data_IF_312967231096
#
_entry.id   IF_312967231096
#
_cell.length_a   1.000
_cell.length_b   1.000
_cell.length_c   1.000
_cell.angle_alpha   90.00
_cell.angle_beta   90.00
_cell.angle_gamma   90.00
#
_symmetry.space_group_name_H-M   'P 1'
#
loop_
_entity.id
_entity.type
_entity.pdbx_description
1 polymer ?
#
# COMPACT_ATOMS: atom_id res chain seq x y z
N UNK A 1 4.09 -24.07 50.86
CA UNK A 1 4.49 -23.41 49.93
C UNK A 1 3.52 -22.31 49.48
N UNK A 2 4.40 -21.27 49.25
CA UNK A 2 3.44 -19.50 49.19
C UNK A 2 3.14 -19.93 47.54
N UNK A 3 1.78 -19.55 47.00
CA UNK A 3 1.50 -19.54 45.69
C UNK A 3 2.48 -18.49 45.12
N UNK A 4 3.16 -18.59 43.85
CA UNK A 4 3.57 -18.01 43.28
C UNK A 4 3.12 -17.23 42.36
N UNK A 5 3.00 -15.58 42.51
CA UNK A 5 2.24 -14.56 41.35
C UNK A 5 2.42 -14.52 40.34
N UNK A 6 1.38 -15.04 39.22
CA UNK A 6 1.93 -14.90 38.23
C UNK A 6 2.26 -13.48 37.43
N UNK A 7 3.54 -13.06 36.84
CA UNK A 7 4.30 -12.10 36.27
C UNK A 7 3.38 -11.57 35.60
N UNK A 8 3.23 -10.02 35.77
CA UNK A 8 2.77 -9.11 34.75
C UNK A 8 3.18 -9.32 33.20
N UNK A 9 2.32 -9.75 32.56
CA UNK A 9 2.73 -9.52 31.15
C UNK A 9 3.07 -8.25 31.11
N UNK A 10 4.21 -7.80 30.16
CA UNK A 10 4.59 -6.79 29.51
C UNK A 10 3.78 -6.35 28.58
N UNK A 11 3.30 -5.19 28.25
CA UNK A 11 2.56 -4.49 26.95
C UNK A 11 3.15 -4.92 25.65
N UNK A 12 2.63 -5.80 24.85
CA UNK A 12 2.88 -5.78 23.98
C UNK A 12 3.57 -4.56 23.25
N UNK A 13 4.79 -4.01 22.66
CA UNK A 13 5.10 -2.91 21.63
C UNK A 13 4.25 -2.43 20.88
N UNK A 14 3.62 -1.84 20.53
CA UNK A 14 2.75 -0.83 19.54
C UNK A 14 2.77 -1.66 18.31
N UNK A 15 2.18 -2.08 17.71
CA UNK A 15 2.35 -2.18 16.25
C UNK A 15 3.19 -1.42 15.33
N UNK A 16 4.09 -1.06 14.50
CA UNK A 16 4.49 -0.23 13.99
C UNK A 16 3.53 -0.42 12.49
N UNK A 17 2.98 1.28 12.61
CA UNK A 17 1.64 1.41 11.68
C UNK A 17 2.44 0.99 10.14
N UNK A 18 1.56 0.52 9.93
CA UNK A 18 2.56 0.18 7.92
C UNK A 18 2.17 1.71 6.97
N UNK A 19 3.15 2.09 6.85
CA UNK A 19 3.04 3.45 6.44
C UNK A 19 2.97 3.52 4.30
N UNK A 20 2.06 3.39 3.73
CA UNK A 20 1.70 3.21 2.70
C UNK A 20 1.57 4.14 1.98
N UNK A 21 2.64 4.32 0.72
CA UNK A 21 2.22 5.49 -0.32
C UNK A 21 0.91 5.33 -1.14
N UNK A 22 0.59 6.58 -1.66
CA UNK A 22 -0.86 6.70 -2.77
C UNK A 22 -0.17 7.57 -3.93
N UNK A 23 -0.85 6.73 -4.96
CA UNK A 23 -0.67 7.58 -6.32
C UNK A 23 -2.02 7.23 -6.75
N UNK A 24 -3.17 7.79 -6.94
CA UNK A 24 -4.27 8.10 -7.32
C UNK A 24 -4.99 8.40 -9.21
N UNK A 25 -3.52 9.61 -9.45
CA UNK A 25 -4.46 9.82 -10.85
C UNK A 25 -2.71 9.82 -11.72
N UNK A 26 -3.07 9.90 -12.97
CA UNK A 26 -1.98 10.25 -13.95
C UNK A 26 -1.98 11.43 -14.42
N UNK A 27 -1.24 11.52 -15.76
CA UNK A 27 -1.17 12.93 -16.34
C UNK A 27 -2.62 13.04 -16.91
N UNK A 28 -3.55 13.89 -17.18
CA UNK A 28 -4.40 14.28 -17.52
C UNK A 28 -4.22 14.23 -18.96
N UNK A 29 -3.03 14.87 -19.59
CA UNK A 29 -2.71 15.07 -20.82
C UNK A 29 -2.53 13.72 -22.08
N UNK A 30 -2.76 12.82 -21.16
CA UNK A 30 -2.72 11.45 -21.60
C UNK A 30 -4.30 10.63 -22.15
N UNK A 31 -4.31 10.63 -23.25
CA UNK A 31 -5.87 10.36 -24.11
C UNK A 31 -6.29 8.77 -22.83
N UNK A 32 -5.80 7.72 -22.62
CA UNK A 32 -5.97 7.26 -21.46
C UNK A 32 -6.16 7.26 -20.25
N UNK A 33 -5.95 8.62 -19.48
CA UNK A 33 -6.05 9.10 -18.11
C UNK A 33 -7.14 8.42 -17.30
N UNK A 34 -8.58 8.86 -18.03
CA UNK A 34 -9.83 8.88 -17.82
C UNK A 34 -10.28 7.10 -17.38
N UNK A 35 -9.40 6.11 -17.84
CA UNK A 35 -9.76 4.90 -17.96
C UNK A 35 -9.03 4.19 -16.41
N UNK A 36 -7.73 4.62 -16.21
CA UNK A 36 -6.80 4.67 -15.08
C UNK A 36 -6.62 4.90 -13.84
N UNK A 37 -6.98 6.70 -13.91
CA UNK A 37 -7.05 7.32 -13.20
C UNK A 37 -8.35 7.17 -11.70
N UNK A 38 -8.44 7.02 -10.80
CA UNK A 38 -9.41 6.94 -9.49
C UNK A 38 -9.76 8.04 -8.32
N UNK A 39 -10.64 8.75 -8.66
CA UNK A 39 -10.89 9.79 -7.17
C UNK A 39 -9.88 9.20 -5.93
N UNK A 40 -9.77 10.02 -5.50
CA UNK A 40 -8.81 9.97 -4.42
C UNK A 40 -10.17 9.60 -3.25
N UNK A 41 -11.48 9.73 -3.29
CA UNK A 41 -12.42 9.69 -2.07
C UNK A 41 -12.94 7.99 -2.47
N UNK A 42 -12.40 7.56 -3.58
CA UNK A 42 -12.67 5.87 -3.78
C UNK A 42 -11.79 4.95 -2.80
N UNK A 43 -10.22 5.79 -2.39
CA UNK A 43 -9.36 5.36 -1.77
C UNK A 43 -9.99 4.97 -0.11
N UNK A 44 -11.11 5.86 0.41
CA UNK A 44 -11.16 5.79 2.47
C UNK A 44 -11.19 4.20 2.39
N UNK A 45 -12.00 2.97 1.50
CA UNK A 45 -11.46 2.21 2.85
C UNK A 45 -9.91 1.81 2.95
N UNK A 46 -9.35 1.83 2.15
CA UNK A 46 -7.93 1.45 2.26
C UNK A 46 -7.38 2.41 3.39
N UNK A 47 -7.76 3.16 3.32
CA UNK A 47 -7.33 4.57 4.27
C UNK A 47 -7.68 4.52 5.89
N UNK A 48 -8.81 3.41 5.77
CA UNK A 48 -9.67 3.29 7.26
C UNK A 48 -9.22 1.66 7.48
N UNK A 49 -8.38 0.98 7.07
CA UNK A 49 -7.70 0.02 7.75
C UNK A 49 -6.42 0.11 8.74
N UNK A 50 -7.20 -0.46 9.96
CA UNK A 50 -6.96 -0.44 11.15
C UNK A 50 -5.05 -0.84 10.91
N UNK A 51 -4.22 -0.01 11.59
CA UNK A 51 -2.75 0.10 11.89
C UNK A 51 -1.98 0.77 10.36
N UNK A 52 -2.70 1.27 9.55
CA UNK A 52 -1.99 1.82 8.30
C UNK A 52 -2.34 3.23 8.14
N UNK A 53 -1.30 3.87 8.00
CA UNK A 53 -0.70 4.98 7.74
C UNK A 53 -0.79 5.63 6.13
N UNK A 54 -1.47 6.38 5.68
CA UNK A 54 -1.40 6.99 3.93
C UNK A 54 -0.13 7.94 3.85
N UNK A 55 0.11 7.55 3.34
CA UNK A 55 1.60 9.23 2.47
C UNK A 55 1.13 9.01 1.17
N UNK A 56 0.72 10.31 0.92
CA UNK A 56 0.76 10.80 -0.60
C UNK A 56 2.26 10.56 -1.45
N UNK A 57 1.69 10.35 -2.45
CA UNK A 57 2.72 10.42 -3.66
C UNK A 57 2.76 11.17 -4.66
N UNK A 58 1.66 11.64 -4.47
CA UNK A 58 0.61 12.16 -5.67
C UNK A 58 1.31 13.55 -6.22
N UNK A 59 1.67 14.04 -7.43
CA UNK A 59 2.42 15.32 -7.50
C UNK A 59 1.57 15.91 -8.80
N UNK A 60 1.41 17.18 -8.81
CA UNK A 60 0.84 17.74 -10.16
C UNK A 60 -0.59 17.38 -9.89
N UNK A 61 -1.43 16.75 -11.21
CA UNK A 61 -3.10 16.61 -11.38
C UNK A 61 -3.41 15.70 -9.84
N UNK A 62 -4.13 16.24 -9.51
CA UNK A 62 -5.11 15.61 -8.53
C UNK A 62 -4.80 15.64 -6.99
N UNK A 63 -3.74 16.49 -7.07
CA UNK A 63 -3.38 16.96 -5.51
C UNK A 63 -4.63 17.42 -4.81
N UNK A 64 -5.25 18.29 -5.88
CA UNK A 64 -6.24 19.31 -5.63
C UNK A 64 -7.50 18.31 -4.72
N UNK A 65 -7.50 16.97 -4.78
CA UNK A 65 -8.47 16.39 -4.23
C UNK A 65 -8.20 16.10 -2.58
N UNK A 66 -7.00 16.04 -2.25
CA UNK A 66 -5.93 16.04 -0.96
C UNK A 66 -7.39 16.81 0.08
N UNK A 67 -7.58 18.40 -0.05
CA UNK A 67 -8.14 19.31 0.41
C UNK A 67 -9.55 18.74 0.37
N UNK A 68 -10.32 18.05 -0.26
CA UNK A 68 -11.25 18.00 -0.53
C UNK A 68 -12.01 16.76 0.44
N UNK A 69 -10.76 15.92 0.59
CA UNK A 69 -11.29 14.17 1.25
C UNK A 69 -10.63 14.60 2.56
N UNK A 70 -10.28 15.74 3.29
CA UNK A 70 -9.74 15.60 4.64
C UNK A 70 -10.20 15.31 5.30
N UNK A 71 -11.88 15.68 5.56
CA UNK A 71 -12.33 15.28 6.61
C UNK A 71 -12.48 13.92 6.71
N UNK A 72 -12.77 13.07 5.26
CA UNK A 72 -12.84 11.81 5.21
C UNK A 72 -11.99 10.84 5.57
N UNK A 73 -10.82 11.15 5.51
CA UNK A 73 -9.53 10.65 6.10
C UNK A 73 -8.15 10.85 6.13
N UNK A 74 -7.07 11.05 6.95
CA UNK A 74 -6.10 11.57 7.01
C UNK A 74 -5.28 11.01 5.76
N UNK A 75 -3.96 11.75 5.76
CA UNK A 75 -3.62 11.39 3.74
C UNK A 75 -2.07 12.34 4.54
N UNK A 76 -1.34 11.74 4.88
CA UNK A 76 -0.03 12.58 4.87
C UNK A 76 0.71 12.81 3.89
N UNK A 77 1.17 14.01 3.75
CA UNK A 77 1.96 15.23 2.68
C UNK A 77 3.08 15.35 3.25
N UNK A 78 4.21 14.89 2.65
CA UNK A 78 5.55 15.08 2.82
C UNK A 78 6.51 15.92 2.29
N UNK A 79 5.77 16.74 1.20
CA UNK A 79 6.67 17.63 0.32
C UNK A 79 5.64 18.51 -0.50
N UNK A 80 6.45 19.80 -1.19
CA UNK A 80 5.29 20.40 -2.12
C UNK A 80 4.96 19.41 -3.53
N UNK A 81 3.90 19.40 -3.42
CA UNK A 81 2.92 18.97 -4.38
C UNK A 81 3.06 19.61 -5.85
N UNK A 82 3.35 20.84 -5.93
CA UNK A 82 3.76 21.49 -7.24
C UNK A 82 4.82 20.88 -7.41
N UNK A 83 6.06 20.66 -7.19
CA UNK A 83 7.30 20.45 -7.37
C UNK A 83 7.53 19.05 -8.05
N UNK A 84 7.50 19.16 -9.49
CA UNK A 84 7.49 18.25 -10.59
C UNK A 84 8.76 18.07 -11.13
N UNK A 85 9.83 18.48 -10.66
CA UNK A 85 11.20 18.56 -10.98
C UNK A 85 11.93 16.75 -10.99
N UNK A 86 13.07 17.42 -12.26
CA UNK A 86 13.36 15.66 -11.74
C UNK A 86 14.02 15.30 -10.47
N UNK A 87 14.65 16.65 -9.75
CA UNK A 87 15.14 15.99 -8.38
C UNK A 87 14.11 15.71 -7.39
N UNK A 88 12.78 16.26 -7.71
CA UNK A 88 11.57 15.84 -6.58
C UNK A 88 11.31 14.16 -7.29
N UNK A 89 11.43 13.92 -8.55
CA UNK A 89 11.46 11.91 -8.36
C UNK A 89 12.58 11.52 -7.69
N UNK A 90 13.57 12.02 -8.01
CA UNK A 90 14.65 11.45 -6.90
C UNK A 90 14.29 11.57 -5.03
N UNK A 91 13.70 12.38 -5.02
CA UNK A 91 12.86 12.60 -3.57
C UNK A 91 11.55 11.68 -3.06
N UNK A 92 11.07 11.30 -4.35
CA UNK A 92 10.06 10.72 -4.24
C UNK A 92 10.83 9.02 -3.83
N UNK A 93 11.61 8.72 -4.89
CA UNK A 93 12.15 7.25 -4.79
C UNK A 93 12.99 6.77 -3.27
N UNK A 94 13.88 8.20 -2.74
CA UNK A 94 13.73 7.84 -1.25
C UNK A 94 12.84 7.75 -0.04
N UNK A 95 11.89 8.65 -0.89
CA UNK A 95 10.47 8.41 0.57
C UNK A 95 9.97 6.97 0.41
N UNK A 96 9.79 6.65 -0.86
CA UNK A 96 9.31 5.10 -1.37
C UNK A 96 10.15 4.24 -0.90
N UNK A 97 11.42 4.06 -0.61
CA UNK A 97 12.22 3.31 0.00
C UNK A 97 12.31 2.90 1.79
N UNK A 98 11.87 3.93 1.99
CA UNK A 98 11.61 3.92 3.33
C UNK A 98 9.59 3.81 3.69
N UNK A 99 8.63 3.38 2.88
CA UNK A 99 7.59 3.17 2.65
C UNK A 99 7.52 1.65 2.65
N UNK A 100 6.51 0.48 3.66
CA UNK A 100 6.25 -0.66 3.62
C UNK A 100 5.34 -1.40 2.37
N UNK A 101 4.62 -0.17 1.74
CA UNK A 101 4.42 -0.51 0.39
C UNK A 101 3.67 0.52 -0.27
N UNK A 102 3.76 0.52 -1.76
CA UNK A 102 3.05 1.05 -2.45
C UNK A 102 2.07 1.24 -3.57
N UNK A 103 1.04 1.60 -3.41
CA UNK A 103 -0.43 1.55 -4.27
C UNK A 103 -0.68 2.43 -5.06
N UNK A 104 -0.66 2.42 -6.34
CA UNK A 104 -0.54 3.28 -7.54
C UNK A 104 -1.42 2.78 -8.49
N UNK A 105 -2.01 3.39 -9.35
CA UNK A 105 -2.87 3.46 -10.40
C UNK A 105 -1.73 3.15 -11.59
N UNK A 106 -1.93 2.77 -12.95
CA UNK A 106 -1.09 2.25 -13.85
C UNK A 106 -0.39 3.84 -14.40
N UNK A 107 1.07 3.94 -13.84
CA UNK A 107 1.33 5.33 -13.89
C UNK A 107 2.81 5.09 -13.80
N UNK A 108 4.21 5.93 -13.76
CA UNK A 108 5.69 6.41 -13.85
C UNK A 108 6.21 5.81 -12.77
N UNK A 109 4.79 6.11 -11.60
CA UNK A 109 5.42 6.23 -10.07
C UNK A 109 5.66 4.73 -9.84
N UNK A 110 4.61 4.03 -10.60
CA UNK A 110 4.26 2.15 -10.26
C UNK A 110 5.43 1.84 -10.71
N UNK A 111 5.87 1.85 -11.72
CA UNK A 111 7.05 1.60 -12.80
C UNK A 111 8.54 2.08 -11.52
N UNK A 112 8.43 3.11 -10.96
CA UNK A 112 9.18 3.80 -10.17
C UNK A 112 9.40 2.71 -8.82
N UNK A 113 8.53 2.61 -8.18
CA UNK A 113 8.64 1.87 -7.24
C UNK A 113 9.11 0.37 -7.39
N UNK A 114 8.25 -0.54 -8.74
CA UNK A 114 9.31 -1.54 -8.75
C UNK A 114 10.02 -2.09 -9.25
N UNK A 115 11.02 -0.76 -9.89
CA UNK A 115 12.19 -0.89 -10.21
C UNK A 115 13.37 -0.54 -8.58
N UNK A 116 12.29 -0.03 -7.98
CA UNK A 116 13.63 0.34 -6.69
C UNK A 116 13.27 -1.35 -5.71
N UNK A 117 12.56 -2.36 -6.32
CA UNK A 117 12.43 -3.40 -5.44
C UNK A 117 11.04 -2.94 -4.57
N UNK A 118 10.51 -2.10 -4.13
CA UNK A 118 9.30 -1.83 -3.22
C UNK A 118 8.30 -2.63 -3.43
N UNK A 119 7.82 -2.88 -2.16
CA UNK A 119 6.48 -4.15 -2.49
C UNK A 119 5.78 -2.55 -2.92
N UNK A 120 4.72 -2.92 -4.21
CA UNK A 120 4.21 -2.60 -4.99
C UNK A 120 2.82 -3.35 -5.38
N UNK A 121 1.24 -2.48 -5.29
CA UNK A 121 0.39 -2.97 -5.55
C UNK A 121 -0.59 -2.13 -6.31
N UNK A 122 -0.85 -2.44 -7.64
CA UNK A 122 -1.39 -1.46 -8.65
C UNK A 122 -3.03 -1.72 -9.28
N UNK A 123 -2.96 -0.48 -8.97
CA UNK A 123 -4.86 -0.86 -9.66
C UNK A 123 -5.41 -0.41 -10.40
N UNK A 124 -5.39 -1.82 -11.71
CA UNK A 124 -5.30 -2.15 -12.81
C UNK A 124 -6.36 -1.68 -13.54
N UNK A 125 -6.75 -1.12 -15.00
CA UNK A 125 -7.80 -1.03 -15.65
C UNK A 125 -8.13 -2.14 -16.20
N UNK A 126 -9.34 -2.87 -16.84
CA UNK A 126 -9.99 -3.80 -17.58
C UNK A 126 -9.24 -4.16 -18.73
N UNK A 127 -8.87 -3.21 -19.59
CA UNK A 127 -8.23 -2.66 -20.81
C UNK A 127 -6.97 -2.02 -20.32
N UNK A 128 -5.98 -2.83 -19.73
CA UNK A 128 -4.86 -2.42 -19.62
C UNK A 128 -3.32 -2.66 -20.39
N UNK A 129 -2.44 -1.50 -20.59
CA UNK A 129 -1.16 -1.86 -21.61
C UNK A 129 -0.94 -3.14 -21.28
N UNK A 130 -0.28 -3.35 -22.86
CA UNK A 130 -0.03 -5.05 -23.40
C UNK A 130 1.44 -5.87 -22.15
N UNK A 131 2.20 -4.89 -22.09
CA UNK A 131 3.10 -4.77 -20.78
C UNK A 131 2.49 -5.78 -19.57
N UNK A 132 1.45 -5.40 -19.38
CA UNK A 132 0.98 -5.99 -18.29
C UNK A 132 0.01 -7.66 -18.33
N UNK A 133 0.20 -7.67 -19.51
CA UNK A 133 -0.16 -9.32 -19.45
C UNK A 133 -2.00 -9.27 -19.50
N UNK A 134 -2.37 -10.67 -19.62
CA UNK A 134 -4.19 -10.78 -18.84
C UNK A 134 -3.66 -11.53 -18.27
N UNK A 135 -4.98 -12.03 -17.32
CA UNK A 135 -5.09 -13.27 -16.78
C UNK A 135 -4.19 -13.43 -15.49
N UNK A 136 -3.53 -12.74 -15.45
CA UNK A 136 -2.50 -12.92 -13.69
C UNK A 136 -2.37 -11.64 -13.13
N UNK A 137 -2.05 -12.31 -11.67
CA UNK A 137 -2.01 -11.08 -10.97
C UNK A 137 -0.84 -10.31 -10.36
N UNK A 138 0.07 -10.95 -11.09
CA UNK A 138 1.50 -11.17 -10.98
C UNK A 138 2.20 -9.91 -12.26
N UNK A 139 3.67 -9.94 -12.60
CA UNK A 139 4.45 -9.00 -13.81
C UNK A 139 5.74 -9.45 -13.36
N UNK A 140 6.03 -9.70 -14.95
CA UNK A 140 7.48 -10.37 -14.82
C UNK A 140 8.52 -9.39 -14.74
N UNK A 141 8.25 -7.85 -14.77
CA UNK A 141 9.16 -6.60 -15.04
C UNK A 141 9.10 -6.56 -13.28
N UNK A 142 8.43 -6.80 -12.27
CA UNK A 142 8.90 -6.11 -11.09
C UNK A 142 8.44 -7.47 -9.86
N UNK A 143 9.13 -8.33 -9.26
CA UNK A 143 8.82 -9.53 -8.55
C UNK A 143 8.15 -9.25 -7.55
N UNK A 144 8.25 -7.38 -7.01
CA UNK A 144 7.40 -7.12 -5.92
C UNK A 144 6.15 -6.39 -6.04
N UNK A 145 6.05 -6.64 -7.45
CA UNK A 145 4.62 -6.26 -7.67
C UNK A 145 3.16 -6.93 -7.69
N UNK A 146 1.89 -6.30 -7.51
CA UNK A 146 0.86 -7.61 -7.40
C UNK A 146 -0.07 -6.27 -8.26
N UNK A 147 -1.03 -6.79 -9.15
CA UNK A 147 -1.73 -6.46 -10.00
C UNK A 147 -3.29 -6.87 -9.63
N UNK A 148 -3.82 -5.63 -9.05
CA UNK A 148 -5.70 -5.50 -8.94
C UNK A 148 -5.97 -5.30 -9.70
N UNK A 149 -6.58 -6.38 -10.83
CA UNK A 149 -7.59 -5.64 -12.07
C UNK A 149 -9.08 -5.14 -11.88
N UNK A 150 -9.90 -4.60 -12.55
CA UNK A 150 -11.07 -4.49 -12.63
C UNK A 150 -11.22 -5.87 -13.17
N UNK A 151 -12.78 -6.02 -12.63
CA UNK A 151 -13.09 -7.24 -13.51
C UNK A 151 -14.61 -6.64 -14.51
N UNK A 152 -14.81 -5.63 -14.34
CA UNK A 152 -15.76 -4.24 -15.41
C UNK A 152 -15.51 -3.16 -15.82
N UNK A 153 -15.46 -2.75 -16.78
CA UNK A 153 -15.02 -1.27 -16.94
C UNK A 153 -15.83 -0.36 -16.09
N UNK A 154 -15.07 0.28 -15.37
CA UNK A 154 -15.49 1.47 -14.67
C UNK A 154 -15.46 0.98 -13.23
N UNK A 155 -15.35 0.07 -12.90
CA UNK A 155 -15.47 -0.65 -11.41
C UNK A 155 -14.71 -0.84 -10.56
N UNK A 156 -14.26 0.12 -10.20
CA UNK A 156 -13.06 0.49 -9.42
C UNK A 156 -13.76 0.16 -8.02
N UNK A 157 -14.26 0.10 -7.04
CA UNK A 157 -14.81 0.28 -5.80
C UNK A 157 -14.49 -1.20 -5.55
N UNK A 158 -14.70 -2.29 -6.37
CA UNK A 158 -14.77 -3.86 -6.55
C UNK A 158 -12.78 -4.15 -6.04
N UNK A 159 -12.18 -2.90 -6.91
CA UNK A 159 -10.49 -3.25 -7.12
C UNK A 159 -10.29 -2.77 -5.37
N UNK A 160 -10.83 -1.74 -4.87
CA UNK A 160 -10.04 -0.95 -4.11
C UNK A 160 -10.90 -2.07 -2.50
N UNK A 161 -11.74 -2.58 -2.69
CA UNK A 161 -12.32 -3.01 -1.55
C UNK A 161 -11.27 -4.58 -1.43
N UNK A 162 -11.12 -5.17 -2.82
CA UNK A 162 -10.07 -6.38 -2.68
C UNK A 162 -8.91 -5.58 -2.07
N UNK A 163 -7.83 -4.69 -2.36
CA UNK A 163 -6.80 -3.75 -1.87
C UNK A 163 -7.01 -3.73 -0.34
N UNK A 164 -8.09 -3.12 0.15
CA UNK A 164 -8.28 -2.78 1.76
C UNK A 164 -8.67 -3.87 2.62
N UNK A 165 -9.14 -5.25 1.76
CA UNK A 165 -8.93 -6.37 2.34
C UNK A 165 -7.85 -7.26 2.47
N UNK A 166 -7.01 -7.46 1.19
CA UNK A 166 -5.42 -7.49 1.22
C UNK A 166 -4.71 -6.68 2.20
N UNK A 167 -4.88 -5.32 2.14
CA UNK A 167 -4.31 -4.49 3.29
C UNK A 167 -4.25 -5.25 5.14
N UNK A 168 -5.50 -5.28 4.99
CA UNK A 168 -5.86 -5.59 6.46
C UNK A 168 -5.38 -7.27 6.82
N UNK A 169 -5.22 -7.99 6.01
CA UNK A 169 -4.52 -9.64 5.84
C UNK A 169 -2.95 -8.78 6.29
N UNK A 170 -2.02 -7.86 5.49
CA UNK A 170 -1.02 -7.15 5.74
C UNK A 170 -0.72 -7.03 6.81
N UNK A 171 -1.56 -6.09 7.50
CA UNK A 171 -1.34 -5.61 8.74
C UNK A 171 -1.04 -6.22 9.87
N UNK A 172 -2.68 -7.05 9.84
CA UNK A 172 -2.63 -8.10 10.77
C UNK A 172 -1.34 -9.44 10.83
N UNK A 173 -0.83 -9.57 9.71
CA UNK A 173 0.27 -10.23 9.88
C UNK A 173 1.65 -9.71 10.51
N UNK A 174 1.69 -8.70 10.47
CA UNK A 174 2.79 -7.84 11.49
C UNK A 174 2.75 -7.69 13.09
N UNK A 175 0.83 -7.95 13.58
CA UNK A 175 0.62 -7.75 14.94
C UNK A 175 0.94 -9.36 15.09
N UNK A 176 1.05 -10.51 14.61
CA UNK A 176 1.68 -11.73 15.02
C UNK A 176 2.96 -11.77 16.20
N UNK A 177 3.22 -12.19 17.27
CA UNK A 177 4.64 -11.97 17.85
C UNK A 177 5.01 -13.18 17.20
N UNK A 178 6.01 -13.19 16.97
CA UNK A 178 7.48 -14.32 16.45
C UNK A 178 7.05 -15.51 17.21
N UNK A 179 7.18 -16.22 17.11
CA UNK A 179 6.38 -17.72 17.81
C UNK A 179 8.16 -17.88 18.51
N UNK A 180 7.94 -17.93 19.83
CA UNK A 180 8.83 -17.78 20.81
C UNK A 180 10.03 -19.02 20.41
N UNK A 181 11.31 -19.06 20.06
CA UNK A 181 11.96 -19.74 19.56
C UNK A 181 12.53 -20.92 20.72
N UNK A 182 12.29 -20.17 22.20
CA UNK A 182 12.22 -21.69 23.31
C UNK A 182 11.02 -22.28 23.56
N UNK A 183 10.05 -22.26 22.66
CA UNK A 183 9.18 -23.18 22.73
C UNK A 183 9.52 -24.70 22.04
N UNK A 184 10.20 -24.67 21.39
CA UNK A 184 10.22 -25.80 20.61
C UNK A 184 11.39 -26.88 21.28
N UNK A 185 11.89 -26.30 22.50
CA UNK A 185 12.58 -26.96 23.54
C UNK A 185 12.23 -28.20 24.61
N UNK A 186 11.27 -28.46 24.70
CA UNK A 186 10.50 -29.51 25.29
C UNK A 186 11.15 -30.65 24.93
N UNK A 187 12.03 -31.35 25.62
CA UNK A 187 12.27 -32.78 25.28
C UNK A 187 11.10 -33.89 25.54
N UNK A 188 10.81 -34.55 24.48
CA UNK A 188 10.04 -35.72 25.20
C UNK A 188 10.66 -36.42 26.07
N UNK A 189 10.53 -36.52 27.16
CA UNK A 189 11.02 -37.10 28.36
C UNK A 189 10.12 -36.88 28.92
N UNK A 190 9.45 -38.81 28.75
CA UNK A 190 8.72 -39.33 29.75
C UNK A 190 7.99 -40.59 29.08
N UNK A 191 8.98 -41.71 28.74
CA UNK A 191 8.11 -42.80 28.89
C UNK A 191 9.33 -44.03 29.21
#
# INVERSE_FOLDING_TARGET
AKPVSPSPSLPLSPSRALHVGLVWQGNTAHKGDRFRSIPLSMFEPVAKVPGVKLVSLQKGYGHEQIEQNRERFELIEWSDPTDVTAEALVDTAAVMKNLDLVIAVDTSLAHLAGALGVKVWVAMPLASDWRWLVGREDTPWYPTMRLFRQRKLGEWGEVIERMAGALGELAGSREEPMPDPTRQLQPALAG
#
